data_IF_832678616576
#
_entry.id   IF_832678616576
#
_cell.length_a   1.000
_cell.length_b   1.000
_cell.length_c   1.000
_cell.angle_alpha   90.00
_cell.angle_beta   90.00
_cell.angle_gamma   90.00
#
_symmetry.space_group_name_H-M   'P 1'
#
loop_
_entity.id
_entity.type
_entity.pdbx_description
1 polymer ?
#
# COMPACT_ATOMS: atom_id res chain seq x y z
N UNK A 1 19.75 20.80 11.84
CA UNK A 1 19.49 19.44 11.63
C UNK A 1 17.75 18.87 10.74
N UNK A 2 17.42 19.64 10.03
CA UNK A 2 16.07 20.24 9.66
C UNK A 2 15.77 18.95 8.09
N UNK A 3 16.44 18.22 7.62
CA UNK A 3 16.87 17.23 6.09
C UNK A 3 16.09 16.15 6.99
N UNK A 4 16.29 15.00 8.26
CA UNK A 4 16.11 14.21 8.74
C UNK A 4 14.27 13.98 8.57
N UNK A 5 14.19 14.93 9.58
CA UNK A 5 12.66 14.89 9.92
C UNK A 5 11.59 14.94 8.68
N UNK A 6 12.33 16.32 7.59
CA UNK A 6 11.38 16.13 7.00
C UNK A 6 11.32 15.20 5.66
N UNK A 7 12.21 14.49 5.66
CA UNK A 7 12.15 12.76 4.86
C UNK A 7 11.25 11.84 6.04
N UNK A 8 11.55 11.78 6.55
CA UNK A 8 10.72 11.20 7.80
C UNK A 8 9.17 11.58 7.78
N UNK A 9 8.60 12.70 7.75
CA UNK A 9 7.20 13.34 7.36
C UNK A 9 6.73 12.90 6.06
N UNK A 10 7.60 13.15 5.06
CA UNK A 10 7.57 12.78 3.77
C UNK A 10 6.81 11.18 3.43
N UNK A 11 8.09 10.30 3.79
CA UNK A 11 7.70 9.07 4.14
C UNK A 11 6.21 8.63 4.74
N UNK A 12 5.81 9.30 5.88
CA UNK A 12 4.73 8.94 6.59
C UNK A 12 3.62 9.35 6.15
N UNK A 13 3.94 10.61 5.26
CA UNK A 13 2.66 10.66 4.30
C UNK A 13 2.76 10.27 3.05
N UNK A 14 3.87 9.70 2.07
CA UNK A 14 3.69 8.81 1.48
C UNK A 14 2.96 7.41 1.60
N UNK A 15 3.69 6.78 3.01
CA UNK A 15 2.71 5.62 3.67
C UNK A 15 1.45 5.53 3.43
N UNK A 16 1.03 6.56 4.41
CA UNK A 16 -0.50 7.01 4.48
C UNK A 16 -1.34 7.20 2.93
N UNK A 17 -0.77 7.73 2.41
CA UNK A 17 -1.44 8.40 0.85
C UNK A 17 -1.54 6.24 0.05
N UNK A 18 -0.75 6.34 0.10
CA UNK A 18 -0.43 4.75 -0.63
C UNK A 18 -1.17 3.62 0.45
N UNK A 19 -1.55 3.67 1.69
CA UNK A 19 -2.76 2.71 2.33
C UNK A 19 -4.08 2.92 1.93
N UNK A 20 -4.58 4.57 1.63
CA UNK A 20 -5.74 5.12 1.44
C UNK A 20 -6.07 4.73 -0.15
N UNK A 21 -4.88 4.16 -0.64
CA UNK A 21 -5.17 3.84 -2.11
C UNK A 21 -5.44 2.46 -2.12
N UNK A 22 -4.56 1.57 -1.66
CA UNK A 22 -4.76 0.17 -1.10
C UNK A 22 -6.27 -0.43 -0.36
N UNK A 23 -6.69 0.55 0.26
CA UNK A 23 -7.89 0.69 0.93
C UNK A 23 -8.99 0.43 -0.08
N UNK A 24 -8.73 1.34 -0.60
CA UNK A 24 -9.60 1.76 -1.99
C UNK A 24 -10.06 0.85 -2.73
N UNK A 25 -8.61 0.24 -3.65
CA UNK A 25 -8.43 -0.85 -4.64
C UNK A 25 -9.09 -1.91 -3.80
N UNK A 26 -8.83 -2.68 -2.41
CA UNK A 26 -9.80 -3.33 -1.66
C UNK A 26 -11.35 -3.21 -1.72
N UNK A 27 -11.92 -1.94 -1.22
CA UNK A 27 -12.81 -1.80 -1.28
C UNK A 27 -13.47 -2.03 -2.89
N UNK A 28 -12.96 -1.50 -3.80
CA UNK A 28 -13.27 -1.79 -5.12
C UNK A 28 -13.24 -3.37 -5.79
N UNK A 29 -12.33 -3.90 -5.24
CA UNK A 29 -12.42 -5.68 -5.27
C UNK A 29 -13.24 -6.17 -4.77
N UNK A 30 -14.15 -6.09 -3.64
CA UNK A 30 -15.28 -6.47 -2.80
C UNK A 30 -16.36 -6.09 -3.91
N UNK A 31 -16.52 -5.51 -4.69
CA UNK A 31 -17.89 -5.06 -5.79
C UNK A 31 -17.75 -6.03 -6.74
N UNK A 32 -18.58 -6.47 -7.16
CA UNK A 32 -18.88 -6.88 -8.45
C UNK A 32 -18.20 -6.37 -9.88
N UNK A 33 -17.85 -5.21 -9.45
CA UNK A 33 -17.98 -4.63 -10.72
C UNK A 33 -16.59 -4.92 -11.30
N UNK A 34 -15.48 -5.30 -10.74
CA UNK A 34 -14.26 -5.83 -10.80
C UNK A 34 -14.38 -7.17 -11.18
N UNK A 35 -15.03 -7.91 -10.83
CA UNK A 35 -15.54 -9.40 -10.79
C UNK A 35 -15.58 -9.17 -12.77
N UNK A 36 -16.76 -8.69 -13.21
CA UNK A 36 -17.22 -8.27 -14.12
C UNK A 36 -16.08 -7.83 -15.04
N UNK A 37 -15.42 -6.70 -14.71
CA UNK A 37 -14.53 -6.61 -15.76
C UNK A 37 -13.14 -7.48 -16.37
N UNK A 38 -12.85 -8.17 -15.08
CA UNK A 38 -11.98 -8.80 -15.18
C UNK A 38 -12.42 -10.24 -16.12
N UNK A 39 -13.37 -10.58 -15.91
CA UNK A 39 -14.00 -11.66 -16.77
C UNK A 39 -14.52 -10.78 -18.13
N UNK A 40 -14.88 -9.79 -18.46
CA UNK A 40 -15.23 -9.45 -19.53
C UNK A 40 -13.42 -9.50 -20.13
N UNK A 41 -12.70 -8.31 -19.65
CA UNK A 41 -11.73 -8.56 -20.22
C UNK A 41 -10.25 -9.74 -20.61
N UNK A 42 -10.53 -10.52 -19.53
CA UNK A 42 -9.35 -11.45 -18.94
C UNK A 42 -9.98 -13.14 -19.18
N UNK A 43 -11.75 -13.44 -19.08
CA UNK A 43 -12.08 -14.29 -19.32
C UNK A 43 -11.53 -15.22 -17.81
N UNK A 44 -11.26 -14.13 -16.45
CA UNK A 44 -11.23 -15.33 -15.39
C UNK A 44 -12.61 -14.89 -14.84
N UNK A 45 -12.69 -16.11 -14.21
CA UNK A 45 -13.78 -16.99 -13.14
C UNK A 45 -13.90 -15.44 -11.86
N UNK A 46 -14.90 -15.57 -11.40
CA UNK A 46 -15.14 -14.32 -9.92
C UNK A 46 -14.09 -14.92 -8.88
N UNK A 47 -13.72 -16.45 -8.40
CA UNK A 47 -13.02 -16.27 -7.67
C UNK A 47 -11.49 -16.84 -8.05
N UNK A 48 -10.80 -17.14 -9.08
CA UNK A 48 -9.33 -16.17 -10.07
C UNK A 48 -9.77 -14.62 -9.84
N UNK A 49 -10.60 -13.95 -9.96
CA UNK A 49 -10.23 -12.72 -9.59
C UNK A 49 -10.35 -12.11 -8.79
N UNK A 50 -10.85 -12.72 -7.82
CA UNK A 50 -10.84 -12.37 -5.70
C UNK A 50 -9.60 -12.53 -5.48
N UNK A 51 -9.02 -14.10 -5.98
CA UNK A 51 -7.24 -14.62 -5.36
C UNK A 51 -6.38 -13.62 -6.30
N UNK A 52 -6.65 -13.00 -7.17
CA UNK A 52 -5.51 -12.34 -7.98
C UNK A 52 -5.60 -10.77 -7.46
N UNK A 53 -6.61 -10.39 -7.31
CA UNK A 53 -6.96 -9.58 -6.64
C UNK A 53 -6.18 -9.06 -5.04
N UNK A 54 -6.69 -9.68 -4.32
CA UNK A 54 -5.96 -10.38 -3.32
C UNK A 54 -4.22 -10.64 -2.81
N UNK A 55 -3.82 -11.25 -3.88
CA UNK A 55 -2.73 -11.19 -4.26
C UNK A 55 -1.70 -10.02 -4.21
N UNK A 56 -2.18 -9.48 -5.61
CA UNK A 56 -1.52 -7.97 -5.21
C UNK A 56 -2.07 -7.00 -4.80
N UNK A 57 -2.95 -6.70 -4.32
CA UNK A 57 -3.42 -5.63 -3.14
C UNK A 57 -2.38 -6.45 -1.04
N UNK A 58 -2.23 -7.15 -1.45
CA UNK A 58 -1.11 -7.97 -0.33
C UNK A 58 0.39 -7.67 -0.84
N UNK A 59 0.57 -7.62 -1.97
CA UNK A 59 1.87 -7.50 -2.38
C UNK A 59 2.21 -5.95 -2.38
N UNK A 60 0.91 -5.62 -2.29
CA UNK A 60 1.13 -3.66 -2.34
C UNK A 60 1.41 -3.12 -1.05
N UNK A 61 0.66 -3.85 -0.11
CA UNK A 61 0.74 -4.01 1.42
C UNK A 61 1.99 -4.13 2.22
N UNK A 62 2.87 -5.09 1.19
CA UNK A 62 4.42 -5.70 1.73
C UNK A 62 5.02 -4.10 1.29
N UNK A 63 5.02 -4.10 0.39
CA UNK A 63 5.62 -2.99 -0.74
C UNK A 63 5.97 -1.11 0.04
N UNK A 64 4.66 -1.23 0.40
CA UNK A 64 4.42 0.08 1.00
C UNK A 64 4.92 0.42 2.36
N UNK A 65 4.71 -0.92 3.17
CA UNK A 65 5.30 -1.11 4.93
C UNK A 65 7.02 -1.28 4.30
N UNK A 66 7.89 -1.90 3.24
CA UNK A 66 9.12 -1.83 3.35
C UNK A 66 9.29 -0.24 3.20
N UNK A 67 8.90 0.12 1.60
CA UNK A 67 9.71 0.92 1.22
C UNK A 67 9.37 3.13 2.22
N UNK A 68 8.30 2.31 2.95
CA UNK A 68 7.86 3.95 3.41
C UNK A 68 8.00 3.66 4.79
N UNK A 69 7.03 3.06 5.78
CA UNK A 69 7.12 2.47 6.85
C UNK A 69 8.23 2.22 7.81
N UNK A 70 9.14 1.37 7.04
CA UNK A 70 10.08 0.65 7.59
C UNK A 70 11.41 1.86 7.95
N UNK A 71 11.79 2.70 6.54
CA UNK A 71 12.90 3.69 6.95
C UNK A 71 12.23 4.97 7.39
N UNK A 72 10.47 5.38 7.81
CA UNK A 72 10.09 6.41 8.16
C UNK A 72 10.52 5.84 9.88
N UNK A 73 10.56 4.82 10.21
CA UNK A 73 10.37 4.24 11.64
C UNK A 73 11.79 4.60 12.37
N UNK A 74 13.19 3.96 11.40
CA UNK A 74 14.45 3.87 11.19
C UNK A 74 14.88 4.99 11.44
N UNK A 75 14.39 6.21 10.79
CA UNK A 75 14.92 8.02 10.67
C UNK A 75 14.41 8.41 11.86
N UNK A 76 13.56 8.06 12.46
CA UNK A 76 12.72 8.35 14.14
C UNK A 76 13.66 7.87 15.11
N UNK A 77 14.21 6.56 15.02
CA UNK A 77 14.87 5.80 15.95
C UNK A 77 16.47 6.58 16.13
N UNK A 78 17.10 6.81 15.04
CA UNK A 78 18.39 7.44 14.98
C UNK A 78 18.08 8.68 15.20
N UNK A 79 16.80 8.80 15.17
CA UNK A 79 16.81 10.96 15.87
C UNK A 79 16.53 10.86 17.15
N UNK A 80 16.42 10.18 17.51
CA UNK A 80 15.83 9.73 18.99
C UNK A 80 17.11 9.60 20.23
N UNK A 81 18.04 8.80 19.34
CA UNK A 81 19.05 8.07 20.04
C UNK A 81 20.18 9.39 20.41
N UNK A 82 19.73 10.36 19.23
CA UNK A 82 21.03 11.56 18.93
C UNK A 82 20.38 12.62 19.60
N UNK A 83 19.28 12.61 20.58
CA UNK A 83 18.91 13.57 21.48
C UNK A 83 19.03 13.49 22.55
#
# INVERSE_FOLDING_TARGET
METPLRIRNVLLKAFVINLLFIIFAWLMSLTGVTASAMSVFFGFSADQTHIYMANIIGFWKVLNVVFFLIPAIAIHWEYRTKR
#
